data_IF_393840085596
#
_entry.id   IF_393840085596
#
_cell.length_a   1.000
_cell.length_b   1.000
_cell.length_c   1.000
_cell.angle_alpha   90.00
_cell.angle_beta   90.00
_cell.angle_gamma   90.00
#
_symmetry.space_group_name_H-M   'P 1'
#
loop_
_entity.id
_entity.type
_entity.pdbx_description
1 polymer ?
#
# COMPACT_ATOMS: atom_id res chain seq x y z
N UNK A 1 -18.44 24.40 -45.13
CA UNK A 1 -17.49 24.71 -44.72
C UNK A 1 -16.95 23.88 -43.72
N UNK A 2 -16.08 23.17 -43.03
CA UNK A 2 -15.89 22.54 -42.15
C UNK A 2 -15.91 22.81 -40.52
N UNK A 3 -15.51 22.87 -39.26
CA UNK A 3 -15.58 23.15 -38.52
C UNK A 3 -15.23 22.39 -36.79
N UNK A 4 -14.67 21.37 -36.97
CA UNK A 4 -14.27 20.35 -36.04
C UNK A 4 -13.16 20.95 -35.67
N UNK A 5 -13.25 21.09 -33.69
CA UNK A 5 -12.20 21.17 -32.98
C UNK A 5 -12.59 21.84 -31.74
N UNK A 6 -11.83 21.29 -30.52
CA UNK A 6 -11.06 20.45 -30.14
C UNK A 6 -10.93 19.91 -29.15
N UNK A 7 -11.64 18.24 -29.28
CA UNK A 7 -12.24 17.59 -27.66
C UNK A 7 -11.01 17.24 -26.88
N UNK A 8 -10.65 17.95 -25.81
CA UNK A 8 -9.76 17.76 -25.20
C UNK A 8 -10.56 16.71 -24.00
N UNK A 9 -10.06 15.27 -24.92
CA UNK A 9 -10.55 14.23 -23.87
C UNK A 9 -9.17 13.23 -23.92
N UNK A 10 -8.33 13.58 -22.82
CA UNK A 10 -7.27 12.78 -22.34
C UNK A 10 -6.32 13.03 -21.44
N UNK A 11 -7.07 13.63 -20.34
CA UNK A 11 -5.92 13.05 -19.05
C UNK A 11 -7.06 11.91 -18.20
N UNK A 12 -6.90 10.91 -18.71
CA UNK A 12 -7.35 9.41 -18.09
C UNK A 12 -7.08 9.91 -16.61
N UNK A 13 -8.06 10.11 -15.86
CA UNK A 13 -8.45 10.07 -14.18
C UNK A 13 -7.82 8.66 -14.18
N UNK A 14 -7.98 7.53 -14.78
CA UNK A 14 -7.64 6.51 -14.34
C UNK A 14 -6.50 6.52 -13.28
N UNK A 15 -5.27 6.83 -14.19
CA UNK A 15 -4.20 7.17 -13.33
C UNK A 15 -4.19 7.54 -11.89
N UNK A 16 -4.69 8.51 -11.52
CA UNK A 16 -5.01 8.77 -9.98
C UNK A 16 -5.91 8.21 -9.11
N UNK A 17 -6.39 7.82 -9.60
CA UNK A 17 -7.54 6.42 -9.22
C UNK A 17 -6.76 5.32 -8.87
N UNK A 18 -6.14 4.70 -10.15
CA UNK A 18 -5.54 3.93 -9.97
C UNK A 18 -4.45 3.52 -8.66
N UNK A 19 -3.37 4.90 -8.76
CA UNK A 19 -2.61 5.48 -7.64
C UNK A 19 -3.12 5.24 -6.01
N UNK A 20 -4.44 5.76 -5.72
CA UNK A 20 -5.00 5.69 -4.56
C UNK A 20 -5.81 4.56 -4.34
N UNK A 21 -6.13 3.37 -5.16
CA UNK A 21 -6.41 1.89 -5.11
C UNK A 21 -4.99 1.48 -4.75
N UNK A 22 -3.91 1.59 -4.87
CA UNK A 22 -2.83 0.70 -4.79
C UNK A 22 -2.11 1.05 -3.58
N UNK A 23 -2.24 2.00 -3.17
CA UNK A 23 -1.82 2.49 -2.00
C UNK A 23 -2.88 2.04 -0.87
N UNK A 24 -3.89 2.10 -1.13
CA UNK A 24 -4.87 1.53 0.52
C UNK A 24 -4.62 0.05 0.22
N UNK A 25 -5.03 -0.51 -1.01
CA UNK A 25 -4.42 -1.90 -0.69
C UNK A 25 -3.23 -2.31 -0.17
N UNK A 26 -2.41 -2.00 -0.55
CA UNK A 26 -0.77 -1.77 0.06
C UNK A 26 -1.19 -1.65 2.11
N UNK A 27 -2.00 -0.61 2.24
CA UNK A 27 -1.94 -0.74 3.78
C UNK A 27 -2.63 -1.15 4.74
N UNK A 28 -3.54 -1.92 3.33
CA UNK A 28 -4.71 -2.78 4.13
C UNK A 28 -4.02 -4.05 3.76
N UNK A 29 -3.11 -4.53 3.43
CA UNK A 29 -2.23 -5.61 3.35
C UNK A 29 -1.37 -6.03 4.00
N UNK A 30 -0.32 -4.63 4.56
CA UNK A 30 0.16 -5.04 5.59
C UNK A 30 -0.25 -4.74 7.28
N UNK A 31 -1.32 -4.16 6.96
CA UNK A 31 -1.52 -3.92 8.64
C UNK A 31 -2.21 -5.20 8.71
N UNK A 32 -3.09 -6.36 8.05
CA UNK A 32 -3.97 -7.23 7.89
C UNK A 32 -2.59 -8.50 8.30
N UNK A 33 -1.25 -8.17 7.63
CA UNK A 33 -0.52 -9.62 7.81
C UNK A 33 -0.04 -9.27 9.52
N UNK A 34 0.63 -7.60 9.71
CA UNK A 34 1.16 -7.45 10.79
C UNK A 34 0.25 -8.20 12.19
N UNK A 35 -1.00 -7.53 12.12
CA UNK A 35 -1.63 -7.99 12.97
C UNK A 35 -1.99 -9.75 13.50
N UNK A 36 -2.24 -10.56 11.95
CA UNK A 36 -2.38 -12.06 12.25
C UNK A 36 -0.80 -12.27 12.73
N UNK A 37 0.20 -11.87 12.59
CA UNK A 37 1.63 -12.24 13.35
C UNK A 37 1.34 -11.98 14.88
N UNK A 38 1.30 -10.94 14.68
CA UNK A 38 0.94 -10.36 16.41
C UNK A 38 0.47 -11.73 17.27
N UNK A 39 -1.09 -11.80 16.71
CA UNK A 39 -1.68 -12.21 17.76
C UNK A 39 -1.15 -14.01 17.60
N UNK A 40 -0.72 -14.24 16.26
CA UNK A 40 -0.23 -15.69 16.73
C UNK A 40 1.20 -15.91 17.32
N UNK A 41 2.29 -15.20 17.29
CA UNK A 41 3.47 -15.14 17.70
C UNK A 41 3.58 -14.18 19.15
N UNK A 42 2.98 -13.06 19.51
CA UNK A 42 3.73 -12.01 20.57
C UNK A 42 2.14 -12.00 21.43
N UNK A 43 1.22 -12.22 20.97
CA UNK A 43 0.28 -11.87 21.94
C UNK A 43 -0.67 -11.28 20.83
N UNK A 44 -2.18 -11.08 21.80
CA UNK A 44 -3.05 -10.19 21.40
C UNK A 44 -2.91 -8.86 21.56
N UNK A 45 -1.57 -8.24 21.13
CA UNK A 45 -1.54 -6.32 21.47
C UNK A 45 -2.50 -5.40 20.44
N UNK A 46 -2.56 -4.46 21.27
CA UNK A 46 -3.06 -3.31 20.33
C UNK A 46 -2.01 -2.27 19.31
N UNK A 47 -0.98 -2.73 19.99
CA UNK A 47 0.35 -1.71 18.86
C UNK A 47 1.23 -2.27 18.26
N UNK A 48 0.75 -1.68 16.97
CA UNK A 48 2.10 -2.95 15.77
C UNK A 48 3.75 -1.49 15.80
N UNK A 49 4.45 -2.43 15.98
CA UNK A 49 5.66 -2.41 15.69
C UNK A 49 6.33 -2.21 14.55
N UNK A 50 7.65 -1.35 14.40
CA UNK A 50 8.21 -1.14 13.36
C UNK A 50 8.87 -3.03 12.70
N UNK A 51 9.17 -3.54 13.85
CA UNK A 51 9.73 -4.69 13.74
C UNK A 51 8.60 -5.60 12.95
N UNK A 52 7.69 -5.76 12.92
CA UNK A 52 6.41 -6.58 12.41
C UNK A 52 5.89 -5.88 10.92
N UNK A 53 6.07 -4.52 10.97
CA UNK A 53 5.88 -4.15 9.41
C UNK A 53 7.33 -4.66 8.77
N UNK A 54 8.39 -4.60 9.22
CA UNK A 54 9.45 -4.19 8.34
C UNK A 54 9.30 -5.95 7.78
N UNK A 55 9.33 -7.20 9.17
CA UNK A 55 9.05 -8.22 9.04
C UNK A 55 8.15 -9.10 7.81
N UNK A 56 6.59 -7.89 7.87
CA UNK A 56 5.73 -8.75 6.84
C UNK A 56 6.30 -7.96 5.39
N UNK A 57 6.83 -6.97 5.33
CA UNK A 57 7.10 -6.23 4.25
C UNK A 57 8.40 -7.01 3.16
N UNK A 58 9.68 -7.38 4.41
CA UNK A 58 10.15 -8.55 4.02
C UNK A 58 9.90 -10.15 3.52
N UNK A 59 8.97 -10.19 4.00
CA UNK A 59 7.71 -11.69 3.39
C UNK A 59 7.23 -11.39 2.27
N UNK A 60 6.86 -9.68 1.63
CA UNK A 60 6.11 -9.78 0.53
C UNK A 60 7.39 -9.17 -0.70
N UNK A 61 8.39 -9.38 0.03
CA UNK A 61 9.86 -9.20 -1.29
C UNK A 61 10.11 -7.89 -1.77
N UNK A 62 9.28 -6.93 -0.48
CA UNK A 62 9.25 -5.51 -0.32
C UNK A 62 9.76 -4.47 0.68
N UNK A 63 11.12 -5.70 1.15
CA UNK A 63 12.13 -5.27 2.23
C UNK A 63 12.41 -3.17 1.95
N UNK A 64 12.73 -2.91 3.31
CA UNK A 64 12.94 -1.50 3.75
C UNK A 64 13.59 -1.32 4.49
N UNK A 65 14.90 -0.85 4.40
CA UNK A 65 16.16 -0.43 5.08
C UNK A 65 16.05 0.27 5.82
N UNK A 66 17.38 1.06 6.94
CA UNK A 66 17.11 2.00 7.67
C UNK A 66 16.22 2.01 8.99
N UNK A 67 16.18 0.76 9.47
CA UNK A 67 14.59 0.74 10.16
C UNK A 67 15.55 -0.40 11.86
N UNK A 68 16.60 -0.76 11.49
CA UNK A 68 17.36 -1.63 12.41
C UNK A 68 17.82 -0.43 13.30
N UNK A 69 17.64 -0.87 15.04
CA UNK A 69 18.33 -0.08 15.76
C UNK A 69 19.84 -0.43 16.02
#
# INVERSE_FOLDING_TARGET
MSGRGNGTKGVDQGGSKRRRLILRENIQSISRQSIRRLARRVGVTKTVTIVDVVYTLKRQGRTIYGFGK
#
